data_IF_096155289136
#
_entry.id   IF_096155289136
#
_cell.length_a   1.000
_cell.length_b   1.000
_cell.length_c   1.000
_cell.angle_alpha   90.00
_cell.angle_beta   90.00
_cell.angle_gamma   90.00
#
_symmetry.space_group_name_H-M   'P 1'
#
loop_
_entity.id
_entity.type
_entity.pdbx_description
1 polymer ?
#
# COMPACT_ATOMS: atom_id res chain seq x y z
N UNK A 1 8.36 2.40 -16.73
CA UNK A 1 8.07 2.83 -15.99
C UNK A 1 8.33 4.04 -16.11
N UNK A 2 6.93 4.93 -16.84
CA UNK A 2 7.21 6.14 -17.35
C UNK A 2 8.24 7.23 -16.71
N UNK A 3 9.83 7.64 -17.15
CA UNK A 3 9.76 8.56 -17.56
C UNK A 3 9.36 9.56 -18.59
N UNK A 4 9.80 11.34 -18.52
CA UNK A 4 9.45 11.99 -19.12
C UNK A 4 8.92 11.72 -20.81
N UNK A 5 9.69 10.85 -21.59
CA UNK A 5 9.74 10.46 -22.90
C UNK A 5 9.34 9.22 -22.84
N UNK A 6 8.16 8.61 -21.80
CA UNK A 6 8.29 6.98 -21.74
C UNK A 6 6.54 6.81 -21.74
N UNK A 7 5.51 8.61 -21.76
CA UNK A 7 4.62 8.21 -21.61
C UNK A 7 3.56 8.12 -23.11
N UNK A 8 3.25 7.06 -23.15
CA UNK A 8 2.40 6.96 -24.64
C UNK A 8 1.68 8.60 -25.32
N UNK A 9 2.29 8.99 -26.79
CA UNK A 9 1.62 10.33 -26.75
C UNK A 9 0.31 10.16 -27.06
N UNK A 10 -0.99 9.39 -26.53
CA UNK A 10 -2.21 9.19 -26.45
C UNK A 10 -2.70 9.43 -24.97
N UNK A 11 -1.34 9.74 -23.86
CA UNK A 11 -2.53 9.60 -22.57
C UNK A 11 -2.09 10.99 -21.93
N UNK A 12 -3.10 11.40 -21.46
CA UNK A 12 -4.09 12.78 -20.84
C UNK A 12 -2.48 12.96 -20.04
N UNK A 13 -2.06 14.26 -20.11
CA UNK A 13 -1.17 15.37 -19.55
C UNK A 13 -1.12 15.08 -18.26
N UNK A 14 0.19 15.07 -17.82
CA UNK A 14 0.32 14.69 -16.18
C UNK A 14 -0.41 15.26 -15.10
N UNK A 15 -0.43 15.12 -14.05
CA UNK A 15 -1.38 15.64 -13.25
C UNK A 15 0.42 16.51 -12.07
N UNK A 16 1.25 16.08 -12.38
CA UNK A 16 2.42 16.07 -11.71
C UNK A 16 3.60 16.20 -12.33
N UNK A 17 4.32 17.40 -12.12
CA UNK A 17 5.65 17.43 -12.89
C UNK A 17 6.44 15.84 -12.40
N UNK A 18 7.20 15.55 -13.44
CA UNK A 18 8.20 14.41 -13.38
C UNK A 18 9.41 14.27 -12.70
N UNK A 19 9.85 15.94 -12.42
CA UNK A 19 10.91 16.26 -11.46
C UNK A 19 10.67 15.86 -9.83
N UNK A 20 9.13 16.24 -9.39
CA UNK A 20 8.82 15.88 -8.40
C UNK A 20 8.55 14.22 -8.42
N UNK A 21 8.86 13.29 -8.89
CA UNK A 21 8.99 12.28 -8.47
C UNK A 21 10.21 11.47 -8.82
N UNK A 22 10.80 10.64 -7.19
CA UNK A 22 11.63 10.63 -6.84
C UNK A 22 12.19 9.05 -6.73
N UNK A 23 13.22 8.63 -7.49
CA UNK A 23 13.28 7.38 -6.92
C UNK A 23 13.97 6.91 -5.39
N UNK A 24 13.09 5.99 -4.64
CA UNK A 24 13.71 5.44 -3.10
C UNK A 24 14.38 4.73 -3.46
N UNK A 25 14.99 4.08 -4.56
CA UNK A 25 15.97 3.10 -4.38
C UNK A 25 15.85 1.99 -4.98
N UNK A 26 15.04 1.12 -4.62
CA UNK A 26 13.77 -0.04 -5.13
C UNK A 26 13.39 0.04 -6.55
N UNK A 27 13.66 -1.32 -7.79
CA UNK A 27 13.12 -0.81 -9.27
C UNK A 27 11.83 -1.54 -8.69
N UNK A 28 10.75 -1.43 -9.80
CA UNK A 28 9.43 -1.73 -10.11
C UNK A 28 9.20 -3.32 -8.78
N UNK A 29 8.20 -3.58 -8.17
CA UNK A 29 8.39 -5.05 -7.67
C UNK A 29 9.33 -5.21 -6.75
N UNK A 30 10.74 -4.46 -6.41
CA UNK A 30 11.77 -4.50 -5.77
C UNK A 30 11.34 -4.90 -3.84
N UNK A 31 10.57 -4.50 -3.96
CA UNK A 31 9.48 -4.06 -2.22
C UNK A 31 8.36 -5.01 -3.05
N UNK A 32 8.49 -6.35 -2.85
CA UNK A 32 7.40 -7.73 -3.68
C UNK A 32 5.92 -7.32 -3.19
N UNK A 33 4.74 -7.00 -3.62
CA UNK A 33 3.76 -7.19 -3.34
C UNK A 33 3.40 -8.49 -3.12
N UNK A 34 1.93 -8.61 -2.28
CA UNK A 34 1.66 -9.59 -1.73
C UNK A 34 0.15 -9.90 -2.89
N UNK A 35 -0.06 -10.35 -3.96
CA UNK A 35 -1.08 -10.89 -4.74
C UNK A 35 -1.65 -11.90 -4.65
N UNK A 36 -1.12 -13.22 -3.91
CA UNK A 36 -1.76 -14.02 -3.69
C UNK A 36 -2.01 -14.23 -1.91
N UNK A 37 -2.45 -13.57 -0.84
CA UNK A 37 -2.67 -13.09 0.09
C UNK A 37 -3.36 -14.50 0.80
N UNK A 38 -2.55 -15.12 2.03
CA UNK A 38 -2.93 -16.25 2.68
C UNK A 38 -3.29 -15.62 4.13
N UNK A 39 -4.61 -16.42 4.31
CA UNK A 39 -5.06 -16.09 5.81
C UNK A 39 -5.21 -16.88 6.97
N UNK A 40 -4.86 -16.45 8.23
CA UNK A 40 -5.71 -17.37 9.84
C UNK A 40 -6.35 -17.05 10.20
N UNK A 41 -6.97 -17.55 10.91
CA UNK A 41 -7.96 -17.61 11.88
C UNK A 41 -7.34 -16.52 12.86
N UNK A 42 -8.22 -16.19 13.75
CA UNK A 42 -7.18 -15.30 14.96
C UNK A 42 -6.54 -15.95 16.27
N UNK A 43 -7.01 -16.91 16.33
CA UNK A 43 -6.84 -18.01 17.46
C UNK A 43 -5.55 -18.54 16.94
N UNK A 44 -4.83 -18.51 15.31
CA UNK A 44 -4.16 -19.53 14.97
C UNK A 44 -2.80 -18.39 14.74
N UNK A 45 -2.85 -17.16 14.88
CA UNK A 45 -1.86 -16.12 15.25
C UNK A 45 -1.05 -16.11 16.22
N UNK A 46 -0.01 -16.68 15.98
CA UNK A 46 1.03 -16.94 17.55
C UNK A 46 2.78 -15.42 17.32
N UNK A 47 2.30 -15.02 16.58
CA UNK A 47 3.15 -13.96 15.98
C UNK A 47 3.03 -12.30 16.36
N UNK A 48 2.14 -12.33 16.53
CA UNK A 48 1.67 -10.50 16.96
C UNK A 48 1.44 -10.51 18.48
N UNK A 49 1.90 -9.75 19.02
CA UNK A 49 2.07 -9.14 20.25
C UNK A 49 0.61 -8.04 20.49
N UNK A 50 0.01 -8.28 21.67
CA UNK A 50 -1.71 -7.94 22.02
C UNK A 50 -1.56 -6.56 21.41
N UNK A 51 0.01 -5.39 21.28
CA UNK A 51 -0.28 -4.41 20.92
C UNK A 51 0.31 -3.92 19.86
N UNK A 52 0.95 -4.51 19.03
CA UNK A 52 1.22 -4.98 17.41
C UNK A 52 0.08 -3.96 16.80
N UNK A 53 0.28 -3.07 15.93
CA UNK A 53 -0.50 -2.49 14.73
C UNK A 53 -1.08 -3.80 14.09
N UNK A 54 -2.47 -3.41 13.57
CA UNK A 54 -2.91 -4.00 12.15
C UNK A 54 -3.89 -3.44 11.24
N UNK A 55 -4.00 -3.28 10.17
CA UNK A 55 -4.45 -2.06 9.36
C UNK A 55 -6.01 -3.55 9.30
N UNK A 56 -7.08 -2.79 9.72
CA UNK A 56 -8.59 -3.65 10.02
C UNK A 56 -9.14 -2.93 8.60
N UNK A 57 -9.29 -3.86 7.67
CA UNK A 57 -10.07 -3.82 6.84
C UNK A 57 -11.82 -4.58 7.13
N UNK A 58 -13.25 -3.62 6.75
CA UNK A 58 -14.58 -4.91 6.71
C UNK A 58 -15.14 -4.15 4.87
N UNK A 59 -15.44 -5.34 4.48
CA UNK A 59 -16.21 -5.21 3.38
C UNK A 59 -17.55 -6.14 3.44
N UNK A 60 -18.68 -6.04 3.38
CA UNK A 60 -19.90 -6.83 3.26
C UNK A 60 -19.52 -7.70 4.24
N UNK A 61 -19.41 -7.74 5.38
CA UNK A 61 -18.87 -8.39 6.67
C UNK A 61 -17.85 -9.37 6.72
N UNK A 62 -16.85 -9.24 5.73
CA UNK A 62 -15.92 -9.64 5.64
C UNK A 62 -14.87 -8.93 6.04
N UNK A 63 -14.37 -9.30 7.42
CA UNK A 63 -13.26 -8.78 7.98
C UNK A 63 -11.99 -8.95 7.76
N UNK A 64 -10.88 -8.23 7.67
CA UNK A 64 -9.61 -8.66 7.37
C UNK A 64 -8.67 -7.81 7.93
N UNK A 65 -7.24 -8.52 9.10
CA UNK A 65 -6.31 -7.67 9.58
C UNK A 65 -5.07 -7.55 8.66
N UNK A 66 -4.56 -7.38 8.03
CA UNK A 66 -3.30 -6.93 7.40
C UNK A 66 -1.92 -6.46 8.47
N UNK A 67 -1.57 -7.15 9.06
CA UNK A 67 -0.24 -6.69 10.18
C UNK A 67 0.65 -5.47 9.66
N UNK A 68 1.05 -4.73 10.97
CA UNK A 68 1.49 -3.41 10.35
C UNK A 68 3.18 -4.19 9.91
N UNK A 69 3.81 -5.06 10.59
CA UNK A 69 4.96 -5.87 10.58
C UNK A 69 5.10 -6.56 8.98
N UNK A 70 4.00 -7.19 8.58
CA UNK A 70 4.05 -7.61 7.19
C UNK A 70 3.83 -6.46 6.40
N UNK A 71 2.72 -5.42 6.06
CA UNK A 71 2.67 -4.71 5.12
C UNK A 71 4.13 -3.43 4.87
N UNK A 72 4.72 -3.34 5.80
CA UNK A 72 6.23 -2.79 6.31
C UNK A 72 6.84 -3.39 5.25
N UNK A 73 7.05 -4.91 4.65
CA UNK A 73 7.95 -5.36 3.96
C UNK A 73 7.57 -5.29 2.23
N UNK A 74 6.10 -5.17 2.19
CA UNK A 74 5.17 -5.54 1.16
C UNK A 74 5.13 -4.35 0.37
N UNK A 75 4.05 -3.37 1.27
CA UNK A 75 3.48 -2.18 1.43
C UNK A 75 2.22 -2.55 0.17
N UNK A 76 2.13 -3.01 -0.63
CA UNK A 76 0.86 -3.52 -1.24
C UNK A 76 0.57 -4.80 -1.34
N UNK A 77 -0.67 -5.23 -0.47
CA UNK A 77 -1.68 -6.64 -0.59
C UNK A 77 -2.58 -6.54 -1.93
N UNK A 78 -2.37 -6.95 -2.67
CA UNK A 78 -4.17 -7.51 -4.02
C UNK A 78 -4.67 -8.59 -3.67
N UNK A 79 -5.94 -7.86 -2.90
CA UNK A 79 -6.73 -9.17 -1.87
C UNK A 79 -8.31 -9.15 -2.53
N UNK A 80 -8.88 -9.68 -2.29
CA UNK A 80 -10.34 -9.79 -2.57
C UNK A 80 -11.35 -10.23 -1.01
N UNK A 81 -12.23 -9.25 -0.95
CA UNK A 81 -12.71 -8.82 0.87
C UNK A 81 -14.34 -8.99 0.03
N UNK A 82 -15.03 -9.53 1.15
CA UNK A 82 -16.49 -9.49 0.85
C UNK A 82 -17.05 -9.81 -0.55
N UNK A 83 -16.16 -10.34 -1.52
CA UNK A 83 -16.22 -10.84 -3.14
C UNK A 83 -15.86 -8.90 -4.14
N UNK A 84 -15.22 -8.17 -2.90
CA UNK A 84 -14.62 -7.03 -3.96
C UNK A 84 -12.90 -6.68 -4.06
N UNK A 85 -12.63 -6.63 -4.97
CA UNK A 85 -11.00 -6.35 -5.74
C UNK A 85 -10.59 -5.45 -4.69
N UNK A 86 -9.39 -5.83 -4.05
CA UNK A 86 -9.23 -4.52 -3.22
C UNK A 86 -7.55 -4.66 -3.88
N UNK A 87 -6.70 -3.62 -3.38
CA UNK A 87 -5.74 -2.93 -3.07
C UNK A 87 -5.35 -2.36 -1.73
N UNK A 88 -4.84 -2.93 -0.73
CA UNK A 88 -4.41 -2.21 0.66
C UNK A 88 -2.83 -1.96 0.14
N UNK A 89 -2.53 -0.90 0.74
CA UNK A 89 -1.65 -0.24 0.29
C UNK A 89 -1.08 0.60 1.56
N UNK A 90 0.18 0.41 2.13
CA UNK A 90 0.91 0.87 3.32
C UNK A 90 1.94 1.60 2.85
N UNK A 91 2.32 2.98 3.45
CA UNK A 91 3.37 3.61 3.16
C UNK A 91 4.07 3.82 4.61
N UNK A 92 5.09 3.12 4.62
CA UNK A 92 5.75 3.05 5.47
C UNK A 92 6.60 4.31 6.46
N UNK A 93 6.88 5.22 5.23
CA UNK A 93 7.54 6.18 5.11
C UNK A 93 6.73 7.83 5.65
N UNK A 94 5.16 8.16 5.81
CA UNK A 94 4.09 8.46 5.66
C UNK A 94 3.08 7.78 6.94
N UNK A 95 3.45 6.75 7.51
CA UNK A 95 2.92 5.90 8.60
C UNK A 95 1.23 5.61 8.15
N UNK A 96 0.73 5.54 6.39
CA UNK A 96 -0.39 6.44 5.94
C UNK A 96 -0.37 4.83 5.49
N UNK A 97 -2.38 4.40 5.91
CA UNK A 97 -3.11 3.54 4.68
C UNK A 97 -4.00 3.40 4.55
N UNK A 98 -4.44 2.71 3.24
CA UNK A 98 -5.62 2.88 2.15
C UNK A 98 -6.06 2.04 1.76
N UNK A 99 -7.57 1.55 1.55
CA UNK A 99 -7.84 0.26 0.85
C UNK A 99 -8.78 0.90 -0.26
N UNK A 100 -7.87 0.35 -1.64
CA UNK A 100 -8.82 1.13 -3.04
C UNK A 100 -9.65 -0.07 -3.94
N UNK A 101 -10.63 -0.12 -3.83
CA UNK A 101 -11.29 -1.06 -5.15
C UNK A 101 -10.12 -0.85 -6.61
N UNK A 102 -10.30 -1.99 -6.72
CA UNK A 102 -8.97 -2.29 -7.86
C UNK A 102 -10.27 -2.34 -9.20
N UNK A 103 -11.51 -2.27 -9.00
CA UNK A 103 -12.07 -2.10 -10.38
C UNK A 103 -12.18 -0.89 -10.97
N UNK A 104 -11.59 -0.42 -12.15
CA UNK A 104 -11.93 0.52 -13.00
C UNK A 104 -12.39 0.30 -14.42
N UNK A 105 -13.85 0.75 -14.43
CA UNK A 105 -14.63 0.55 -15.55
C UNK A 105 -14.97 -0.95 -15.96
N UNK A 106 -14.55 -2.02 -17.01
CA UNK A 106 -14.34 -3.37 -17.07
C UNK A 106 -13.22 -3.86 -16.74
N UNK A 107 -12.28 -3.17 -16.42
CA UNK A 107 -10.88 -3.64 -16.01
C UNK A 107 -10.97 -3.51 -14.29
N UNK A 108 -10.47 -4.75 -14.05
CA UNK A 108 -9.72 -5.02 -12.45
C UNK A 108 -7.73 -5.19 -12.87
N UNK A 109 -7.70 -3.58 -12.02
CA UNK A 109 -5.99 -3.41 -11.99
C UNK A 109 -5.15 -3.94 -11.06
N UNK A 110 -4.09 -4.38 -11.59
CA UNK A 110 -3.62 -4.81 -10.31
C UNK A 110 -2.10 -3.91 -10.20
N UNK A 111 -1.77 -4.00 -8.63
CA UNK A 111 -0.83 -2.87 -8.70
C UNK A 111 0.60 -3.36 -8.01
N UNK A 112 1.57 -2.68 -8.17
CA UNK A 112 2.66 -2.88 -7.64
C UNK A 112 3.34 -1.62 -7.01
N UNK A 113 4.13 -1.81 -6.54
CA UNK A 113 5.45 -0.95 -5.88
C UNK A 113 5.89 -0.53 -6.99
N UNK A 114 5.93 0.97 -7.42
CA UNK A 114 6.78 1.27 -8.29
C UNK A 114 8.50 1.62 -7.81
N UNK A 115 8.65 1.70 -6.50
CA UNK A 115 10.08 2.26 -6.27
C UNK A 115 10.10 3.58 -5.82
N UNK A 116 9.15 4.48 -6.32
CA UNK A 116 9.20 5.90 -7.02
C UNK A 116 8.31 6.62 -5.37
N UNK A 117 8.95 7.61 -5.15
CA UNK A 117 8.17 8.79 -4.38
C UNK A 117 7.55 9.89 -4.88
N UNK A 118 6.62 10.43 -4.30
CA UNK A 118 5.83 11.56 -4.40
C UNK A 118 5.41 12.36 -3.38
N UNK A 119 6.22 13.47 -3.10
CA UNK A 119 6.26 13.97 -1.70
C UNK A 119 6.32 13.39 -0.31
N UNK A 120 7.50 12.32 -0.70
CA UNK A 120 7.86 11.29 0.39
C UNK A 120 6.78 9.88 0.55
N UNK A 121 5.75 9.99 -0.05
CA UNK A 121 4.94 9.03 -0.31
C UNK A 121 5.15 8.11 -1.22
N UNK A 122 4.49 6.73 -0.72
CA UNK A 122 5.05 5.85 -2.15
C UNK A 122 4.47 6.31 -3.54
N UNK A 123 4.37 5.99 -4.35
CA UNK A 123 3.67 5.86 -5.65
C UNK A 123 3.15 4.59 -5.82
N UNK A 124 2.36 3.96 -5.95
CA UNK A 124 1.59 2.64 -6.72
C UNK A 124 1.67 3.06 -7.85
N UNK A 125 1.83 1.83 -8.75
CA UNK A 125 1.54 1.52 -10.41
C UNK A 125 0.53 0.28 -10.49
N UNK A 126 -0.36 0.89 -11.71
CA UNK A 126 -0.80 -1.09 -12.25
C UNK A 126 0.27 -1.70 -13.32
N UNK A 127 0.08 -2.73 -13.62
CA UNK A 127 0.77 -3.25 -13.91
C UNK A 127 0.23 -3.39 -15.56
N UNK A 128 -0.77 -3.38 -15.78
CA UNK A 128 -1.53 -3.49 -17.20
C UNK A 128 -1.06 -2.22 -17.69
N UNK A 129 -0.74 -0.94 -17.52
CA UNK A 129 -0.80 0.31 -18.12
C UNK A 129 0.46 1.09 -17.79
N UNK A 130 1.19 0.56 -16.56
CA UNK A 130 2.27 1.51 -15.97
C UNK A 130 1.88 2.45 -15.44
N UNK A 131 0.45 2.93 -15.65
CA UNK A 131 0.53 4.48 -14.61
C UNK A 131 1.01 4.31 -13.54
N UNK A 132 1.41 5.38 -12.85
CA UNK A 132 1.63 5.86 -12.16
C UNK A 132 0.36 5.89 -10.98
N UNK A 133 0.57 6.19 -9.59
CA UNK A 133 -0.71 5.98 -8.78
C UNK A 133 -0.35 6.96 -7.60
N UNK A 134 -0.85 8.02 -7.30
CA UNK A 134 -0.85 8.54 -5.83
C UNK A 134 -1.22 7.47 -4.59
N UNK A 135 -0.34 7.09 -3.81
CA UNK A 135 -0.82 6.23 -2.65
C UNK A 135 -1.74 6.81 -2.20
N UNK A 136 -1.44 8.24 -1.27
CA UNK A 136 -2.81 8.70 -0.72
C UNK A 136 -4.23 9.51 -1.07
N UNK A 137 -4.39 9.08 -2.77
CA UNK A 137 -5.39 9.53 -3.55
C UNK A 137 -6.34 8.77 -4.16
N UNK A 138 -5.19 7.68 -4.44
CA UNK A 138 -5.91 6.87 -5.49
C UNK A 138 -6.19 7.28 -6.68
N UNK A 139 -5.41 8.72 -6.88
CA UNK A 139 -5.44 9.23 -8.40
C UNK A 139 -4.58 8.43 -9.40
N UNK A 140 -4.48 8.79 -10.75
CA UNK A 140 -3.59 8.34 -11.46
C UNK A 140 -2.93 9.74 -12.17
N UNK A 141 -1.55 9.62 -11.68
CA UNK A 141 -1.01 10.48 -11.92
C UNK A 141 -0.11 11.04 -13.19
N UNK A 142 0.63 10.15 -13.98
CA UNK A 142 1.23 9.88 -15.12
C UNK A 142 0.95 8.40 -15.88
N UNK A 143 0.74 8.22 -17.02
CA UNK A 143 0.23 7.39 -17.43
C UNK A 143 -0.83 7.47 -18.57
N UNK A 144 -1.28 6.39 -18.77
CA UNK A 144 -2.65 6.19 -19.80
C UNK A 144 -3.88 6.21 -19.04
N UNK A 145 -3.88 6.06 -17.24
CA UNK A 145 -5.03 6.33 -16.74
C UNK A 145 -4.82 7.55 -16.07
N UNK A 146 -4.42 8.39 -16.50
CA UNK A 146 -4.20 9.81 -15.46
C UNK A 146 -5.19 10.57 -15.47
N UNK A 147 -6.01 11.41 -14.33
CA UNK A 147 -7.19 11.58 -13.79
C UNK A 147 -7.77 10.97 -13.38
N UNK A 148 -7.64 9.58 -13.80
CA UNK A 148 -8.56 8.57 -12.87
C UNK A 148 -8.53 8.29 -11.42
N UNK A 149 -9.67 8.06 -10.86
CA UNK A 149 -9.75 7.96 -9.39
C UNK A 149 -10.19 6.68 -8.96
N UNK A 150 -9.42 5.89 -7.59
CA UNK A 150 -10.30 4.49 -7.26
C UNK A 150 -10.78 4.82 -6.48
N UNK A 151 -12.07 4.22 -5.96
CA UNK A 151 -12.68 4.28 -4.71
C UNK A 151 -11.81 3.82 -3.28
N UNK A 152 -12.23 4.25 -2.50
CA UNK A 152 -11.46 4.45 -1.15
C UNK A 152 -12.64 3.49 -0.31
N UNK A 153 -11.85 2.41 0.49
CA UNK A 153 -12.62 1.70 1.70
C UNK A 153 -12.09 2.15 2.97
N UNK A 154 -12.44 2.72 4.08
CA UNK A 154 -12.43 2.94 5.11
C UNK A 154 -11.09 1.71 5.71
N UNK A 155 -10.26 2.16 6.46
CA UNK A 155 -8.80 1.04 6.50
C UNK A 155 -8.65 1.53 7.86
N UNK A 156 -8.72 0.93 8.85
CA UNK A 156 -8.28 1.77 9.99
C UNK A 156 -7.00 1.06 10.80
N UNK A 157 -6.08 1.70 11.71
CA UNK A 157 -5.13 1.21 12.41
C UNK A 157 -5.58 0.95 13.90
N UNK A 158 -5.24 -0.42 13.88
CA UNK A 158 -5.96 -0.76 15.85
C UNK A 158 -4.81 -1.24 16.25
N UNK A 159 -5.01 -1.84 17.25
CA UNK A 159 -4.09 -2.88 18.08
C UNK A 159 -4.53 -4.49 18.32
N UNK A 160 -4.02 -5.43 17.76
CA UNK A 160 -3.85 -6.52 17.36
C UNK A 160 -4.92 -7.22 18.61
N UNK A 161 -4.76 -6.47 19.50
CA UNK A 161 -5.77 -7.04 20.59
C UNK A 161 -6.94 -6.79 20.48
N UNK A 162 -7.50 -5.36 20.36
CA UNK A 162 -8.61 -4.66 20.18
C UNK A 162 -8.95 -5.42 18.75
N UNK A 163 -8.83 -5.74 17.47
CA UNK A 163 -9.64 -6.22 16.59
C UNK A 163 -9.57 -7.63 16.94
N UNK A 164 -8.85 -8.95 17.15
CA UNK A 164 -8.71 -10.10 17.55
C UNK A 164 -10.26 -9.73 18.36
N UNK A 165 -10.54 -9.76 19.61
CA UNK A 165 -11.57 -9.40 20.29
C UNK A 165 -12.99 -9.00 19.19
N UNK A 166 -12.74 -8.48 18.74
CA UNK A 166 -14.03 -8.19 17.96
C UNK A 166 -14.22 -8.55 16.63
N UNK A 167 -13.12 -9.45 16.02
CA UNK A 167 -13.44 -10.03 15.31
C UNK A 167 -13.06 -11.70 15.28
N UNK A 168 -13.73 -12.60 16.17
CA UNK A 168 -13.78 -13.77 16.58
C UNK A 168 -13.46 -14.62 14.74
N UNK A 169 -14.23 -14.61 14.16
CA UNK A 169 -14.15 -15.08 13.08
C UNK A 169 -13.81 -14.52 11.57
N UNK A 170 -12.91 -13.52 11.88
CA UNK A 170 -12.19 -12.39 10.83
C UNK A 170 -10.76 -13.06 10.38
N UNK A 171 -10.33 -12.75 9.60
CA UNK A 171 -8.99 -13.40 8.54
C UNK A 171 -7.94 -12.84 8.69
N UNK A 172 -6.62 -13.31 9.00
CA UNK A 172 -5.50 -12.15 9.38
C UNK A 172 -4.63 -12.59 8.59
N UNK A 173 -3.70 -11.76 7.49
CA UNK A 173 -3.06 -12.34 6.51
C UNK A 173 -2.07 -12.43 7.60
N UNK A 174 -1.32 -13.88 6.97
CA UNK A 174 -0.23 -14.77 7.64
C UNK A 174 1.34 -14.60 6.89
N UNK A 175 2.08 -15.09 7.49
CA UNK A 175 3.33 -14.64 7.36
C UNK A 175 3.71 -15.57 6.17
N UNK A 176 3.58 -16.35 5.60
CA UNK A 176 3.40 -17.49 4.29
C UNK A 176 2.51 -16.22 3.26
N UNK A 177 3.81 -15.35 3.23
CA UNK A 177 3.52 -14.61 2.18
C UNK A 177 4.18 -15.65 0.23
N UNK A 178 5.27 -16.31 0.38
CA UNK A 178 5.95 -16.31 -0.80
C UNK A 178 7.47 -16.41 -0.23
N UNK A 179 7.71 -15.41 0.61
CA UNK A 179 9.16 -14.70 0.53
C UNK A 179 9.35 -14.85 2.21
N UNK A 180 10.79 -14.76 2.07
CA UNK A 180 11.25 -15.41 3.09
C UNK A 180 12.07 -13.45 3.62
N UNK A 181 11.38 -13.37 5.10
CA UNK A 181 11.89 -11.85 5.03
C UNK A 181 11.12 -11.72 7.29
N UNK A 182 11.97 -10.75 7.39
CA UNK A 182 12.43 -10.57 8.85
C UNK A 182 10.68 -9.53 9.59
N UNK A 183 9.75 -10.20 9.78
CA UNK A 183 8.92 -9.63 10.19
C UNK A 183 8.83 -9.57 11.39
N UNK A 184 8.68 -8.59 11.60
CA UNK A 184 8.56 -8.11 13.17
C UNK A 184 9.83 -6.72 13.30
N UNK A 185 10.82 -6.97 12.35
CA UNK A 185 11.59 -6.05 12.27
C UNK A 185 11.33 -5.14 10.87
N UNK A 186 11.81 -3.47 11.60
CA UNK A 186 11.55 -2.82 10.93
C UNK A 186 13.06 -2.26 9.61
N UNK A 187 12.40 -2.60 8.98
CA UNK A 187 13.13 -2.49 7.03
C UNK A 187 13.92 -0.69 7.04
N UNK A 188 12.93 -0.08 7.60
CA UNK A 188 13.24 1.85 7.84
C UNK A 188 13.80 1.97 9.20
N UNK A 189 15.26 1.16 9.49
CA UNK A 189 15.30 2.37 10.77
C UNK A 189 16.01 3.70 10.83
N UNK A 190 14.80 4.53 11.85
CA UNK A 190 15.15 6.28 11.82
C UNK A 190 14.20 6.93 11.30
N UNK A 191 13.58 6.69 10.14
CA UNK A 191 12.63 7.29 9.54
C UNK A 191 11.08 7.48 10.13
N UNK A 192 11.14 6.64 11.67
CA UNK A 192 9.81 6.84 12.42
C UNK A 192 10.39 8.20 13.70
N UNK A 193 11.81 8.46 13.44
CA UNK A 193 11.92 9.48 14.18
C UNK A 193 11.45 11.00 13.50
N UNK A 194 10.19 11.05 15.02
CA UNK A 194 9.57 12.56 15.79
C UNK A 194 10.32 13.96 15.15
N UNK A 195 12.38 13.84 15.13
CA UNK A 195 12.66 14.74 15.37
C UNK A 195 13.81 14.49 13.77
N UNK A 196 13.52 13.42 12.81
CA UNK A 196 13.84 13.15 11.59
C UNK A 196 13.14 14.32 10.64
N UNK A 197 13.93 14.59 9.56
CA UNK A 197 13.47 15.30 8.18
C UNK A 197 13.22 13.53 7.26
N UNK A 198 12.15 14.21 7.07
CA UNK A 198 11.37 12.70 5.70
C UNK A 198 12.38 12.71 4.83
N UNK A 199 12.88 11.85 4.27
CA UNK A 199 13.81 11.29 3.45
C UNK A 199 13.26 12.14 2.08
N UNK A 200 14.11 12.76 1.44
CA UNK A 200 13.32 13.17 0.21
C UNK A 200 12.13 14.62 0.19
N UNK A 201 11.63 15.16 1.29
CA UNK A 201 11.08 15.91 1.37
C UNK A 201 11.51 17.35 1.12
N UNK A 202 10.85 18.27 0.85
CA UNK A 202 10.95 19.21 0.46
C UNK A 202 10.13 20.48 0.92
N UNK A 203 9.36 20.36 1.63
CA UNK A 203 8.49 21.60 2.00
C UNK A 203 8.43 21.99 3.49
N UNK A 204 8.05 22.64 4.08
CA UNK A 204 8.30 23.29 5.14
C UNK A 204 7.75 22.25 6.60
N UNK A 205 8.72 21.85 7.88
CA UNK A 205 8.11 20.73 8.54
C UNK A 205 7.60 21.73 9.60
N UNK A 206 5.93 21.88 9.74
CA UNK A 206 5.43 22.25 10.46
C UNK A 206 5.84 21.58 12.17
N UNK A 207 6.89 23.02 12.87
CA UNK A 207 6.84 22.59 14.47
C UNK A 207 6.18 23.39 15.54
#
# INVERSE_FOLDING_TARGET
MYRSGDVPPSAPPPLVQFEEIRSGGPPPDGIPPIDEPRFLLPGDVDFLADNEPVLALEIDGDARAYPVQIMTWHEIVNDTVGGTPVTVSYCPLCNSAVAYDRRLGDRILDFGTSGLLYNSALVMYDRQTQTLWSHFTGQGIIGELTGEELVTYPLATVAWSTWRDTNPDGLVLSRDTGFSRDYGRNPYPGYDRVDGVPFLFQGEVDG
#
